data_IF_970831158441
#
_entry.id   IF_970831158441
#
_cell.length_a   1.000
_cell.length_b   1.000
_cell.length_c   1.000
_cell.angle_alpha   90.00
_cell.angle_beta   90.00
_cell.angle_gamma   90.00
#
_symmetry.space_group_name_H-M   'P 1'
#
loop_
_entity.id
_entity.type
_entity.pdbx_description
1 polymer ?
#
# COMPACT_ATOMS: atom_id res chain seq x y z
N UNK A 1 -15.24 2.44 -3.77
CA UNK A 1 -13.81 1.25 -2.96
C UNK A 1 -14.86 0.00 -2.07
N UNK A 2 -14.56 -1.13 -2.59
CA UNK A 2 -15.36 -2.06 -1.36
C UNK A 2 -14.81 -2.27 -0.21
N UNK A 3 -15.29 -3.61 -0.02
CA UNK A 3 -14.66 -4.12 1.63
C UNK A 3 -13.20 -4.65 1.98
N UNK A 4 -12.68 -4.41 0.82
CA UNK A 4 -10.84 -5.09 0.79
C UNK A 4 -11.39 -6.99 0.65
N UNK A 5 -10.03 -7.86 0.39
CA UNK A 5 -10.42 -8.98 0.11
C UNK A 5 -10.12 -9.72 1.28
N UNK A 6 -10.92 -11.07 1.91
CA UNK A 6 -11.04 -11.73 3.04
C UNK A 6 -9.79 -12.43 3.40
N UNK A 7 -8.90 -12.96 1.79
CA UNK A 7 -7.57 -13.58 1.73
C UNK A 7 -6.39 -13.00 1.20
N UNK A 8 -5.64 -12.82 1.31
CA UNK A 8 -4.53 -12.28 0.63
C UNK A 8 -4.81 -12.64 -1.05
N UNK A 9 -4.27 -12.30 -1.83
CA UNK A 9 -4.39 -12.42 -3.31
C UNK A 9 -2.86 -13.06 -3.73
N UNK A 10 -1.98 -13.06 -2.90
CA UNK A 10 -0.60 -13.49 -3.04
C UNK A 10 -0.29 -14.89 -2.15
N UNK A 11 -0.77 -15.18 -1.61
CA UNK A 11 -0.31 -16.29 -0.44
C UNK A 11 -1.53 -16.67 0.23
N UNK A 12 -2.91 -16.16 -0.37
CA UNK A 12 -4.04 -17.01 0.68
C UNK A 12 -4.42 -16.26 1.72
N UNK A 13 -3.37 -15.94 2.61
CA UNK A 13 -3.46 -15.78 4.10
C UNK A 13 -4.84 -15.04 4.52
N UNK A 14 -5.73 -15.42 5.39
CA UNK A 14 -6.49 -14.76 6.01
C UNK A 14 -6.08 -13.42 6.15
N UNK A 15 -6.82 -11.92 5.87
CA UNK A 15 -6.68 -10.38 5.86
C UNK A 15 -7.67 -10.11 7.63
N UNK A 16 -6.85 -9.68 8.32
CA UNK A 16 -7.61 -9.40 9.07
C UNK A 16 -8.46 -8.55 9.61
N UNK A 17 -9.56 -8.04 9.96
CA UNK A 17 -10.93 -7.11 9.75
C UNK A 17 -10.41 -6.11 9.90
N UNK A 18 -9.29 -5.87 10.81
CA UNK A 18 -8.71 -4.34 11.43
C UNK A 18 -8.03 -3.66 9.86
N UNK A 19 -7.00 -4.56 9.86
CA UNK A 19 -6.86 -4.20 7.85
C UNK A 19 -7.98 -3.84 7.48
N UNK A 20 -8.58 -4.82 6.82
CA UNK A 20 -9.77 -4.09 5.62
C UNK A 20 -10.63 -2.80 6.37
N UNK A 21 -10.86 -2.23 7.64
CA UNK A 21 -11.14 -1.26 7.90
C UNK A 21 -10.39 0.06 7.55
N UNK A 22 -9.01 -0.29 8.24
CA UNK A 22 -7.85 0.62 7.83
C UNK A 22 -7.59 0.87 6.53
N UNK A 23 -7.99 0.02 5.37
CA UNK A 23 -7.56 0.10 4.08
C UNK A 23 -8.86 -0.31 3.29
N UNK A 24 -9.64 0.42 3.11
CA UNK A 24 -11.10 0.18 2.21
C UNK A 24 -10.03 -0.21 0.69
N UNK A 25 -10.53 -1.39 0.54
CA UNK A 25 -9.97 -2.36 -1.06
C UNK A 25 -8.81 -3.09 -0.55
N UNK A 26 -8.18 -3.14 0.55
CA UNK A 26 -6.81 -3.84 0.70
C UNK A 26 -6.89 -5.76 -0.22
N UNK A 27 -6.35 -5.38 -0.78
CA UNK A 27 -5.49 -7.18 -1.34
C UNK A 27 -4.87 -7.82 -0.76
N UNK A 28 -3.57 -7.00 -0.06
CA UNK A 28 -2.58 -8.09 0.61
C UNK A 28 -2.46 -8.33 2.12
N UNK A 29 -2.09 -8.90 2.27
CA UNK A 29 -1.87 -9.65 3.91
C UNK A 29 -0.91 -7.63 4.09
N UNK A 30 -0.38 -7.64 5.45
CA UNK A 30 0.20 -7.22 6.16
C UNK A 30 1.82 -7.72 5.77
N UNK A 31 2.15 -9.09 5.98
CA UNK A 31 3.15 -9.39 5.20
C UNK A 31 3.97 -9.56 4.32
N UNK A 32 3.24 -9.41 3.50
CA UNK A 32 2.88 -9.03 2.11
C UNK A 32 3.14 -7.78 1.64
N UNK A 33 2.09 -7.07 2.00
CA UNK A 33 2.65 -5.73 1.78
C UNK A 33 3.65 -4.97 2.51
N UNK A 34 4.10 -5.18 3.44
CA UNK A 34 5.60 -4.83 3.82
C UNK A 34 6.42 -5.19 3.37
N UNK A 35 6.45 -6.46 2.25
CA UNK A 35 7.59 -6.47 1.20
C UNK A 35 7.37 -6.21 -0.26
N UNK A 36 6.52 -5.71 -0.29
CA UNK A 36 6.39 -4.79 -1.66
C UNK A 36 6.62 -3.43 -1.06
N UNK A 37 5.78 -3.10 -0.04
CA UNK A 37 6.35 -1.31 0.49
C UNK A 37 8.05 -1.48 0.74
N UNK A 38 8.55 -2.38 1.10
CA UNK A 38 10.10 -2.17 1.47
C UNK A 38 11.21 -2.28 -0.13
N UNK A 39 10.68 -3.24 -1.34
CA UNK A 39 11.15 -2.85 -2.63
C UNK A 39 10.76 -1.19 -3.09
N UNK A 40 9.66 -0.79 -3.33
CA UNK A 40 8.80 0.30 -3.50
C UNK A 40 9.94 1.54 -2.50
N UNK A 41 9.78 0.91 -1.38
CA UNK A 41 10.98 2.42 -0.88
C UNK A 41 12.64 2.20 -1.66
N UNK A 42 12.84 1.03 -1.70
CA UNK A 42 14.46 1.25 -2.42
C UNK A 42 14.53 1.82 -3.64
N UNK A 43 13.18 1.66 -4.54
CA UNK A 43 13.29 2.80 -5.63
C UNK A 43 12.95 3.98 -5.12
N UNK A 44 12.87 4.69 -4.20
CA UNK A 44 12.35 6.27 -3.93
C UNK A 44 13.02 7.11 -3.90
N UNK A 45 14.31 6.75 -4.03
CA UNK A 45 15.93 7.95 -4.06
C UNK A 45 15.32 8.61 -5.56
N UNK A 46 14.38 9.18 -5.08
CA UNK A 46 14.44 10.43 -5.91
C UNK A 46 14.14 11.74 -5.61
N UNK A 47 15.48 12.19 -5.79
CA UNK A 47 15.97 13.76 -5.63
C UNK A 47 14.63 14.45 -6.03
N UNK A 48 13.64 14.85 -5.56
CA UNK A 48 12.20 15.63 -5.37
C UNK A 48 12.77 17.27 -5.00
N UNK A 49 13.89 17.78 -5.95
CA UNK A 49 14.06 19.42 -6.01
C UNK A 49 12.92 19.76 -7.14
N UNK A 50 11.96 19.70 -6.41
CA UNK A 50 10.51 20.16 -7.26
C UNK A 50 10.41 21.27 -6.86
N UNK A 51 10.35 22.26 -8.28
CA UNK A 51 10.10 22.99 -8.25
C UNK A 51 9.20 24.01 -7.73
N UNK A 52 8.88 25.19 -6.27
CA UNK A 52 8.33 25.48 -5.66
C UNK A 52 6.41 25.86 -7.17
N UNK A 53 6.80 26.04 -7.90
CA UNK A 53 5.46 26.40 -8.42
C UNK A 53 4.31 25.69 -8.73
N UNK A 54 4.88 24.01 -8.74
CA UNK A 54 3.62 23.18 -8.69
C UNK A 54 3.15 22.91 -7.63
N UNK A 55 2.87 23.51 -6.46
CA UNK A 55 2.15 23.47 -5.17
C UNK A 55 0.95 24.10 -4.93
N UNK A 56 0.78 25.15 -5.64
CA UNK A 56 -0.96 25.99 -5.68
C UNK A 56 -1.47 25.84 -6.90
N UNK A 57 -2.23 25.12 -6.40
CA UNK A 57 -3.49 24.48 -7.49
C UNK A 57 -4.54 23.99 -6.36
#
# INVERSE_FOLDING_TARGET
KGPGLKRCAECDAPIPAARRKAVPGVRHCVACQEILDREQAQVGGMNRRANKDSLLR
#
